data_IF_024442268903
#
_entry.id   IF_024442268903
#
_cell.length_a   1.000
_cell.length_b   1.000
_cell.length_c   1.000
_cell.angle_alpha   90.00
_cell.angle_beta   90.00
_cell.angle_gamma   90.00
#
_symmetry.space_group_name_H-M   'P 1'
#
loop_
_entity.id
_entity.type
_entity.pdbx_description
1 polymer ?
#
# COMPACT_ATOMS: atom_id res chain seq x y z
N UNK A 1 -11.94 -2.18 -16.10
CA UNK A 1 -11.34 -3.19 -15.34
C UNK A 1 -10.39 -3.67 -16.03
N UNK A 2 -9.66 -3.89 -17.25
CA UNK A 2 -8.38 -3.74 -17.93
C UNK A 2 -7.37 -3.07 -17.74
N UNK A 3 -7.93 -1.69 -16.90
CA UNK A 3 -6.87 -0.33 -16.67
C UNK A 3 -6.88 -0.07 -15.51
N UNK A 4 -7.43 -0.77 -14.41
CA UNK A 4 -7.26 -1.13 -12.92
C UNK A 4 -6.94 -2.00 -12.69
N UNK A 5 -6.12 -3.20 -13.06
CA UNK A 5 -5.19 -4.26 -12.76
C UNK A 5 -4.12 -4.12 -13.61
N UNK A 6 -4.19 -3.21 -14.58
CA UNK A 6 -3.01 -2.41 -15.02
C UNK A 6 -2.42 -1.40 -13.92
N UNK A 7 -2.89 -0.78 -13.49
CA UNK A 7 -2.77 0.01 -12.21
C UNK A 7 -1.56 -0.77 -11.09
N UNK A 8 -1.96 -2.07 -10.57
CA UNK A 8 -1.46 -2.37 -9.58
C UNK A 8 -0.18 -3.33 -10.27
N UNK A 9 0.05 -3.46 -11.09
CA UNK A 9 1.26 -4.15 -12.41
C UNK A 9 1.68 -3.13 -12.61
N UNK A 10 1.39 -1.39 -13.26
CA UNK A 10 1.57 -0.32 -13.59
C UNK A 10 1.74 0.53 -12.70
N UNK A 11 2.05 0.21 -11.08
CA UNK A 11 2.33 1.03 -10.65
C UNK A 11 4.22 1.05 -10.22
N UNK A 12 4.62 0.69 -11.23
CA UNK A 12 6.03 1.22 -11.42
C UNK A 12 6.31 0.64 -13.11
N UNK A 13 6.24 1.83 -13.92
CA UNK A 13 7.25 2.57 -15.02
C UNK A 13 7.59 3.25 -15.12
N UNK A 14 8.46 3.74 -14.14
CA UNK A 14 9.54 4.76 -14.17
C UNK A 14 10.84 4.17 -13.84
N UNK A 15 12.03 4.30 -14.33
CA UNK A 15 13.58 4.10 -13.43
C UNK A 15 14.41 4.57 -14.69
N UNK A 16 15.54 4.95 -14.35
CA UNK A 16 16.95 4.55 -13.39
C UNK A 16 18.30 5.03 -13.88
N UNK A 17 19.25 4.13 -14.16
CA UNK A 17 20.48 4.26 -13.99
C UNK A 17 20.97 4.57 -12.42
N UNK A 18 21.70 3.34 -11.78
CA UNK A 18 22.43 3.11 -10.97
C UNK A 18 24.22 2.98 -11.42
N UNK A 19 24.56 3.65 -10.76
CA UNK A 19 26.10 3.79 -10.84
C UNK A 19 27.16 2.45 -11.44
N UNK A 20 27.30 1.86 -12.27
CA UNK A 20 28.22 1.03 -12.61
C UNK A 20 28.93 0.85 -11.71
N UNK A 21 29.03 -0.44 -10.57
CA UNK A 21 30.11 -1.10 -10.10
C UNK A 21 30.48 -2.18 -11.36
N UNK A 22 31.61 -2.01 -12.05
CA UNK A 22 32.30 -3.07 -13.23
C UNK A 22 32.60 -4.23 -12.66
N UNK A 23 31.84 -4.83 -11.66
CA UNK A 23 32.27 -6.20 -11.03
C UNK A 23 30.62 -6.99 -11.09
N UNK A 24 29.80 -6.21 -10.85
CA UNK A 24 28.27 -7.00 -11.22
C UNK A 24 27.77 -8.28 -11.75
N UNK A 25 27.49 -9.24 -11.85
CA UNK A 25 27.64 -10.10 -12.94
C UNK A 25 26.18 -10.25 -13.51
N UNK A 26 26.64 -9.60 -14.92
CA UNK A 26 25.32 -9.92 -15.96
C UNK A 26 24.47 -10.80 -16.49
N UNK A 27 23.40 -11.56 -16.33
CA UNK A 27 23.01 -12.35 -16.43
C UNK A 27 22.60 -12.73 -17.54
N UNK A 28 22.92 -13.82 -18.21
CA UNK A 28 22.43 -14.56 -19.61
C UNK A 28 21.00 -13.77 -19.66
N UNK A 29 20.52 -13.77 -20.95
CA UNK A 29 18.92 -13.26 -22.05
C UNK A 29 18.16 -14.76 -21.14
N UNK A 30 18.97 -15.63 -21.24
CA UNK A 30 17.79 -16.80 -21.11
C UNK A 30 17.42 -17.16 -19.51
N UNK A 31 18.72 -17.00 -18.91
CA UNK A 31 18.62 -17.37 -17.39
C UNK A 31 17.60 -15.78 -16.36
N UNK A 32 17.64 -14.65 -17.52
CA UNK A 32 17.02 -13.40 -17.12
C UNK A 32 15.74 -14.09 -16.84
N UNK A 33 15.33 -13.98 -18.31
CA UNK A 33 13.96 -14.53 -18.83
C UNK A 33 13.21 -15.58 -17.58
N UNK A 34 14.07 -16.41 -17.17
CA UNK A 34 13.85 -17.16 -16.51
C UNK A 34 13.51 -16.66 -15.00
N UNK A 35 14.38 -16.14 -14.37
CA UNK A 35 14.09 -15.27 -13.54
C UNK A 35 13.01 -14.64 -13.00
N UNK A 36 12.49 -13.67 -14.36
CA UNK A 36 11.33 -12.77 -14.36
C UNK A 36 10.10 -13.60 -14.16
N UNK A 37 10.66 -14.68 -15.04
CA UNK A 37 9.21 -15.41 -15.33
C UNK A 37 8.46 -16.21 -14.01
N UNK A 38 9.73 -16.76 -13.33
CA UNK A 38 9.89 -17.68 -11.77
C UNK A 38 9.22 -16.39 -10.79
N UNK A 39 9.65 -15.55 -10.65
CA UNK A 39 9.28 -14.46 -9.75
C UNK A 39 7.77 -14.00 -9.99
N UNK A 40 6.94 -13.40 -11.66
CA UNK A 40 5.66 -13.45 -11.58
C UNK A 40 5.01 -14.38 -11.28
N UNK A 41 5.43 -15.77 -11.39
CA UNK A 41 4.69 -17.11 -10.80
C UNK A 41 4.24 -16.93 -9.40
N UNK A 42 5.33 -16.37 -9.24
CA UNK A 42 5.60 -16.74 -7.12
C UNK A 42 4.56 -15.73 -6.58
N UNK A 43 4.40 -14.18 -7.55
CA UNK A 43 3.11 -13.41 -7.26
C UNK A 43 2.58 -13.82 -7.27
N UNK A 44 1.87 -15.20 -7.87
CA UNK A 44 -0.08 -15.88 -7.73
C UNK A 44 0.48 -16.65 -6.54
N UNK A 45 1.34 -17.60 -6.33
CA UNK A 45 1.50 -17.94 -5.05
C UNK A 45 1.40 -17.09 -3.34
N UNK A 46 2.13 -15.92 -3.98
CA UNK A 46 1.64 -14.74 -2.30
C UNK A 46 0.14 -14.40 -2.53
N UNK A 47 -0.47 -14.25 -3.36
CA UNK A 47 -1.59 -14.02 -3.61
C UNK A 47 -2.28 -15.26 -2.86
N UNK A 48 -2.83 -16.42 -3.34
CA UNK A 48 -3.01 -17.61 -2.87
C UNK A 48 -2.85 -17.62 -1.41
N UNK A 49 -1.65 -17.45 -0.92
CA UNK A 49 -1.20 -17.38 0.86
C UNK A 49 -2.15 -16.40 1.18
N UNK A 50 -2.19 -15.31 0.57
CA UNK A 50 -3.42 -14.33 1.16
C UNK A 50 -4.94 -14.74 1.08
N UNK A 51 -5.13 -14.85 0.37
CA UNK A 51 -6.49 -15.95 0.21
C UNK A 51 -6.80 -16.59 1.43
N UNK A 52 -5.47 -18.13 1.14
CA UNK A 52 -6.07 -18.79 2.09
C UNK A 52 -5.70 -18.22 3.43
N UNK A 53 -5.07 -17.00 4.39
CA UNK A 53 -4.99 -17.09 5.55
C UNK A 53 -6.40 -16.36 6.21
N UNK A 54 -6.27 -16.57 7.40
CA UNK A 54 -7.07 -16.28 8.45
C UNK A 54 -7.85 -14.59 8.06
N UNK A 55 -6.93 -14.21 7.76
CA UNK A 55 -7.44 -12.57 7.60
C UNK A 55 -8.13 -12.27 6.33
N UNK A 56 -8.29 -13.17 5.56
CA UNK A 56 -9.35 -13.24 4.28
C UNK A 56 -10.32 -14.11 4.41
N UNK A 57 -10.25 -15.30 5.12
CA UNK A 57 -11.31 -16.10 5.63
C UNK A 57 -12.10 -15.01 6.91
N UNK A 58 -11.51 -14.36 7.89
CA UNK A 58 -12.17 -12.85 8.42
C UNK A 58 -12.98 -12.26 8.19
N UNK A 59 -12.30 -11.43 6.77
CA UNK A 59 -12.61 -10.44 5.78
C UNK A 59 -13.58 -10.76 5.38
N UNK A 60 -14.28 -12.47 4.48
CA UNK A 60 -14.86 -12.91 4.11
C UNK A 60 -16.47 -12.97 4.71
N UNK A 61 -15.85 -13.43 6.23
CA UNK A 61 -17.30 -13.41 6.58
C UNK A 61 -18.06 -12.17 7.28
N UNK A 62 -17.10 -10.99 8.11
CA UNK A 62 -17.75 -9.84 7.99
C UNK A 62 -17.94 -8.85 6.76
N UNK A 63 -17.99 -8.92 6.00
CA UNK A 63 -18.10 -8.46 4.26
C UNK A 63 -19.32 -8.74 4.13
N UNK A 64 -19.80 -10.51 4.11
CA UNK A 64 -21.14 -11.18 4.11
C UNK A 64 -22.19 -9.86 4.52
N UNK A 65 -23.05 -9.58 2.96
CA UNK A 65 -24.34 -9.26 3.26
C UNK A 65 -25.04 -9.83 4.53
N UNK A 66 -25.72 -9.02 5.33
CA UNK A 66 -27.00 -9.18 6.27
C UNK A 66 -28.04 -8.27 6.47
N UNK A 67 -28.80 -8.44 5.45
CA UNK A 67 -29.80 -7.50 5.07
C UNK A 67 -28.68 -6.77 4.11
N UNK A 68 -29.54 -5.54 3.75
CA UNK A 68 -29.11 -4.09 2.82
C UNK A 68 -27.11 -3.88 3.49
N UNK A 69 -26.79 -4.26 4.49
CA UNK A 69 -25.36 -3.94 5.38
C UNK A 69 -24.62 -5.02 5.04
N UNK A 70 -22.72 -5.02 5.18
CA UNK A 70 -22.09 -5.98 5.66
C UNK A 70 -22.45 -6.20 6.99
N UNK A 71 -21.48 -7.61 7.70
CA UNK A 71 -22.03 -7.58 8.63
C UNK A 71 -21.16 -6.52 9.24
N UNK A 72 -19.69 -6.48 9.34
CA UNK A 72 -19.23 -5.20 9.97
C UNK A 72 -19.64 -3.42 9.95
N UNK A 73 -20.35 -3.08 9.03
CA UNK A 73 -21.00 -2.11 8.57
C UNK A 73 -22.46 -2.25 9.53
N UNK A 74 -23.03 -3.26 9.70
CA UNK A 74 -24.47 -3.36 10.72
C UNK A 74 -23.87 -3.51 12.04
N UNK A 75 -22.51 -3.92 12.41
CA UNK A 75 -22.08 -4.11 13.55
C UNK A 75 -21.87 -2.29 14.25
N UNK A 76 -21.00 -2.01 13.15
CA UNK A 76 -20.53 -0.44 13.23
C UNK A 76 -21.72 0.57 14.01
N UNK A 77 -22.60 0.65 12.57
CA UNK A 77 -23.66 1.16 12.50
C UNK A 77 -24.39 1.23 13.99
N UNK A 78 -24.75 0.00 14.80
CA UNK A 78 -25.18 -0.13 15.45
C UNK A 78 -24.51 0.68 17.24
N UNK A 79 -23.20 0.38 17.16
CA UNK A 79 -22.81 0.86 17.75
C UNK A 79 -22.59 2.72 17.88
N UNK A 80 -22.96 3.05 16.42
CA UNK A 80 -23.20 4.28 16.05
C UNK A 80 -24.38 4.77 16.71
N UNK A 81 -25.28 4.13 16.80
CA UNK A 81 -26.67 4.75 16.79
C UNK A 81 -26.98 4.34 18.47
N UNK A 82 -26.13 4.07 19.34
CA UNK A 82 -26.30 3.77 20.69
C UNK A 82 -25.34 4.24 21.64
N UNK A 83 -24.28 4.84 21.06
CA UNK A 83 -22.92 5.42 21.77
C UNK A 83 -22.66 6.88 21.17
N UNK A 84 -22.51 7.86 21.44
CA UNK A 84 -21.79 9.16 21.16
C UNK A 84 -20.37 8.74 20.90
N UNK A 85 -20.21 8.37 19.74
CA UNK A 85 -18.63 8.34 18.57
C UNK A 85 -17.97 9.33 18.76
N UNK A 86 -18.61 10.38 18.48
CA UNK A 86 -18.22 11.81 17.86
C UNK A 86 -18.03 13.21 18.96
N UNK A 87 -16.67 12.96 19.57
CA UNK A 87 -16.90 14.59 20.64
C UNK A 87 -15.58 14.92 20.35
N UNK A 88 -15.91 16.50 19.76
CA UNK A 88 -15.38 17.76 20.12
C UNK A 88 -14.76 17.70 18.08
N UNK A 89 -15.27 17.27 17.23
CA UNK A 89 -15.15 17.47 15.98
C UNK A 89 -14.09 15.73 15.80
N UNK A 90 -13.85 14.72 16.67
CA UNK A 90 -13.35 14.08 16.51
C UNK A 90 -13.71 12.46 17.45
N UNK A 91 -12.84 11.57 16.48
CA UNK A 91 -13.62 10.48 17.68
C UNK A 91 -13.32 10.01 19.35
N UNK A 92 -14.64 10.12 19.89
CA UNK A 92 -14.24 9.69 21.41
C UNK A 92 -14.17 8.93 22.00
N UNK A 93 -13.05 8.79 21.59
CA UNK A 93 -12.02 7.55 22.49
C UNK A 93 -12.14 7.20 24.17
N UNK A 94 -12.03 8.47 24.25
CA UNK A 94 -11.99 8.52 26.31
C UNK A 94 -12.95 8.06 26.74
N UNK A 95 -14.43 8.43 26.17
CA UNK A 95 -15.31 8.06 27.31
C UNK A 95 -16.47 6.99 26.76
N UNK A 96 -15.94 6.47 25.29
CA UNK A 96 -16.01 5.19 25.11
C UNK A 96 -15.11 3.98 25.47
N UNK A 97 -14.19 4.18 26.38
CA UNK A 97 -13.66 3.22 27.06
C UNK A 97 -14.72 2.39 27.99
N UNK A 98 -14.34 1.09 27.73
CA UNK A 98 -14.97 -0.25 28.08
C UNK A 98 -15.42 -1.03 27.29
N UNK A 99 -16.13 -2.40 28.10
CA UNK A 99 -15.95 -3.72 27.06
C UNK A 99 -17.50 -3.49 26.75
N UNK A 100 -17.63 -3.74 25.42
CA UNK A 100 -18.92 -3.68 24.57
C UNK A 100 -19.29 -5.08 24.25
N UNK A 101 -20.06 -6.21 24.29
CA UNK A 101 -20.80 -7.19 24.07
C UNK A 101 -21.82 -6.85 23.30
N UNK A 102 -21.93 -7.91 22.06
CA UNK A 102 -23.12 -7.84 20.91
C UNK A 102 -24.12 -8.85 21.72
N UNK A 103 -25.10 -8.32 22.12
CA UNK A 103 -25.90 -9.22 21.91
C UNK A 103 -26.93 -9.68 20.75
N UNK A 104 -26.82 -11.22 20.72
CA UNK A 104 -27.22 -11.45 20.07
C UNK A 104 -28.92 -11.64 19.39
N UNK A 105 -29.47 -11.64 20.52
CA UNK A 105 -30.99 -11.74 20.57
C UNK A 105 -31.43 -10.48 20.54
N UNK A 106 -31.21 -9.35 21.13
CA UNK A 106 -31.38 -8.12 20.94
C UNK A 106 -31.02 -6.93 19.99
N UNK A 107 -29.78 -7.97 19.23
CA UNK A 107 -29.12 -7.29 18.00
C UNK A 107 -28.70 -5.81 18.76
N UNK A 108 -28.01 -5.51 19.73
CA UNK A 108 -27.64 -4.32 20.22
C UNK A 108 -26.49 -4.72 20.86
N UNK A 109 -25.54 -3.70 21.00
CA UNK A 109 -24.31 -3.32 21.81
C UNK A 109 -24.85 -3.43 23.77
N UNK A 110 -24.18 -3.62 24.12
CA UNK A 110 -24.35 -3.76 25.83
C UNK A 110 -22.91 -3.39 26.02
N UNK A 111 -22.75 -2.48 27.20
CA UNK A 111 -21.44 -2.13 28.23
C UNK A 111 -21.41 -2.98 28.89
N UNK A 112 -20.65 -4.00 29.23
CA UNK A 112 -20.48 -4.86 30.34
C UNK A 112 -19.22 -4.81 31.20
N UNK A 113 -18.24 -3.67 30.90
CA UNK A 113 -17.39 -3.47 31.89
C UNK A 113 -16.56 -2.36 31.32
N UNK A 114 -15.56 -2.13 32.51
CA UNK A 114 -14.92 -1.12 32.44
C UNK A 114 -13.42 -1.43 32.07
N UNK A 115 -12.61 -0.68 31.30
CA UNK A 115 -11.64 -0.93 30.55
C UNK A 115 -10.91 -0.09 30.35
N UNK A 116 -9.34 0.79 30.17
CA UNK A 116 -8.41 1.55 29.74
C UNK A 116 -8.82 1.77 28.49
N UNK A 117 -9.64 0.75 27.90
CA UNK A 117 -9.40 0.80 25.85
C UNK A 117 -10.67 0.56 25.78
N UNK A 118 -11.01 0.67 23.93
CA UNK A 118 -12.13 0.14 23.60
C UNK A 118 -12.32 -1.56 23.11
N UNK A 119 -13.34 -2.21 23.55
CA UNK A 119 -13.05 -3.81 23.50
C UNK A 119 -14.41 -3.85 22.88
N UNK A 120 -14.55 -4.53 21.87
CA UNK A 120 -15.88 -4.94 21.71
C UNK A 120 -15.52 -7.01 21.42
N UNK A 121 -16.48 -7.23 21.85
CA UNK A 121 -16.92 -8.68 21.93
C UNK A 121 -18.19 -9.01 20.92
N UNK A 122 -18.03 -9.52 20.32
CA UNK A 122 -19.51 -9.71 18.58
C UNK A 122 -18.90 -11.45 17.93
N UNK A 123 -19.89 -11.76 17.56
CA UNK A 123 -20.00 -13.15 16.48
C UNK A 123 -19.51 -12.17 15.23
N UNK A 124 -18.20 -13.70 14.63
CA UNK A 124 -16.77 -13.18 13.84
C UNK A 124 -17.81 -13.48 12.49
N UNK A 125 -19.16 -14.25 12.37
CA UNK A 125 -20.25 -14.34 11.29
C UNK A 125 -21.46 -13.79 11.41
N UNK A 126 -22.52 -13.02 10.96
CA UNK A 126 -23.59 -12.83 10.84
C UNK A 126 -24.68 -13.74 11.16
N UNK A 127 -24.35 -15.18 11.30
CA UNK A 127 -25.38 -15.90 11.70
C UNK A 127 -24.99 -16.39 12.97
N UNK A 128 -23.73 -16.38 13.33
CA UNK A 128 -23.04 -17.00 14.24
C UNK A 128 -23.77 -16.36 16.34
N UNK A 129 -23.58 -17.54 16.93
CA UNK A 129 -24.35 -17.63 18.12
C UNK A 129 -23.06 -16.95 19.33
N UNK A 130 -21.90 -17.74 18.69
CA UNK A 130 -20.85 -17.29 19.31
C UNK A 130 -20.01 -16.12 18.98
N UNK A 131 -19.97 -15.81 20.67
CA UNK A 131 -18.71 -14.55 20.75
C UNK A 131 -17.44 -14.56 20.43
N UNK A 132 -17.10 -15.24 19.61
CA UNK A 132 -15.73 -15.07 19.28
C UNK A 132 -14.52 -14.49 18.49
N UNK A 133 -15.34 -13.23 18.07
CA UNK A 133 -14.37 -12.22 17.22
C UNK A 133 -14.44 -11.29 18.88
N UNK A 134 -13.28 -10.26 18.88
CA UNK A 134 -12.92 -9.39 19.57
C UNK A 134 -12.09 -8.76 18.71
N UNK A 135 -12.06 -7.23 19.02
CA UNK A 135 -11.76 -5.98 18.54
C UNK A 135 -11.26 -4.97 19.61
N UNK A 136 -9.97 -4.62 19.53
CA UNK A 136 -9.46 -3.78 20.73
C UNK A 136 -8.54 -2.60 20.06
N UNK A 137 -9.30 -1.53 19.93
CA UNK A 137 -9.05 -0.31 20.05
C UNK A 137 -7.73 0.44 21.50
N UNK A 138 -7.08 0.74 21.05
CA UNK A 138 -5.63 0.96 22.62
C UNK A 138 -5.18 2.24 21.90
N UNK A 139 -4.27 3.13 23.30
CA UNK A 139 -3.98 3.98 22.89
C UNK A 139 -3.93 5.11 21.78
N UNK A 140 -4.99 5.06 21.33
CA UNK A 140 -5.76 5.96 20.50
C UNK A 140 -5.51 7.56 20.65
N UNK A 141 -4.74 8.52 19.85
CA UNK A 141 -4.63 9.80 19.54
C UNK A 141 -5.10 10.74 18.88
N UNK A 142 -5.19 11.85 18.92
CA UNK A 142 -5.41 12.69 17.30
C UNK A 142 -5.03 14.28 17.64
N UNK A 143 -4.94 14.79 16.53
CA UNK A 143 -4.40 16.23 16.91
C UNK A 143 -5.27 16.82 15.80
N UNK A 144 -5.69 17.97 16.22
CA UNK A 144 -6.74 18.74 15.53
C UNK A 144 -5.39 19.51 14.78
N UNK A 145 -5.98 19.94 13.28
CA UNK A 145 -4.80 19.98 12.17
C UNK A 145 -5.55 21.05 11.14
N UNK A 146 -5.23 22.41 11.40
CA UNK A 146 -5.36 23.41 10.66
C UNK A 146 -4.75 23.42 9.07
N UNK A 147 -5.65 23.17 8.43
CA UNK A 147 -5.55 23.67 6.81
C UNK A 147 -5.96 24.88 6.65
N UNK A 148 -5.41 26.40 5.76
CA UNK A 148 -5.92 27.62 5.97
C UNK A 148 -7.10 27.72 7.20
N UNK A 149 -8.31 27.97 6.60
CA UNK A 149 -9.85 27.86 7.74
C UNK A 149 -10.21 26.57 8.30
N UNK A 150 -9.55 25.33 7.55
CA UNK A 150 -10.50 24.21 7.83
C UNK A 150 -9.66 23.19 8.54
N UNK A 151 -10.10 23.18 9.82
CA UNK A 151 -9.71 22.59 11.25
C UNK A 151 -10.07 20.83 11.25
N UNK A 152 -10.00 19.66 11.19
CA UNK A 152 -9.80 18.46 10.93
C UNK A 152 -9.19 17.75 12.41
N UNK A 153 -9.81 16.73 12.85
CA UNK A 153 -8.74 16.07 13.59
C UNK A 153 -8.29 14.32 13.26
N UNK A 154 -6.77 14.24 13.27
CA UNK A 154 -6.69 13.22 12.56
C UNK A 154 -5.94 12.50 13.84
N UNK A 155 -6.17 11.03 13.43
CA UNK A 155 -5.22 10.05 14.06
C UNK A 155 -3.69 10.49 14.04
N UNK A 156 -3.31 10.43 15.03
CA UNK A 156 -1.31 10.14 15.11
C UNK A 156 -0.94 9.02 15.55
N UNK A 157 -1.75 8.55 16.75
CA UNK A 157 -1.15 7.70 17.39
C UNK A 157 -2.81 6.56 17.48
N UNK A 158 -2.13 4.80 17.26
CA UNK A 158 -3.74 4.11 17.83
C UNK A 158 -2.97 2.77 17.56
N UNK A 159 -3.64 1.57 18.32
CA UNK A 159 -3.12 0.46 18.04
C UNK A 159 -4.88 -0.29 17.95
N UNK A 160 -5.25 -1.10 17.66
CA UNK A 160 -6.04 -1.95 16.78
C UNK A 160 -5.69 -3.22 16.93
N UNK A 161 -6.30 -4.41 17.92
CA UNK A 161 -6.15 -5.80 17.35
C UNK A 161 -7.52 -6.41 16.93
N UNK A 162 -7.62 -7.33 15.99
CA UNK A 162 -8.68 -8.44 15.99
C UNK A 162 -7.96 -9.60 16.25
N UNK A 163 -8.94 -10.50 16.80
CA UNK A 163 -8.95 -11.60 17.01
C UNK A 163 -9.97 -12.61 16.89
N UNK A 164 -10.03 -13.92 16.37
CA UNK A 164 -10.98 -14.88 16.22
C UNK A 164 -10.14 -15.82 16.60
N UNK A 165 -11.20 -16.73 17.96
CA UNK A 165 -11.07 -17.75 18.72
C UNK A 165 -9.85 -17.74 18.93
N UNK A 166 -9.69 -16.30 19.77
CA UNK A 166 -8.58 -16.24 20.52
C UNK A 166 -7.47 -16.13 19.35
N UNK A 167 -7.57 -16.57 18.31
CA UNK A 167 -6.09 -15.83 17.19
C UNK A 167 -6.10 -15.06 16.50
N UNK A 168 -5.02 -14.46 16.42
CA UNK A 168 -4.89 -12.97 15.83
C UNK A 168 -5.08 -13.04 14.52
N UNK A 169 -5.91 -12.51 13.65
CA UNK A 169 -6.03 -12.38 12.43
C UNK A 169 -6.05 -11.19 11.65
N UNK A 170 -5.81 -9.91 12.56
CA UNK A 170 -5.34 -8.71 12.04
C UNK A 170 -4.84 -7.85 13.23
N UNK A 171 -3.74 -6.47 12.78
CA UNK A 171 -3.13 -5.88 13.92
C UNK A 171 -2.93 -4.33 12.81
N UNK A 172 -3.23 -3.36 13.45
CA UNK A 172 -2.95 -2.32 12.66
C UNK A 172 -2.61 -1.20 13.79
N UNK A 173 -0.89 -0.77 13.71
CA UNK A 173 -0.22 -0.14 14.81
C UNK A 173 0.14 0.94 14.61
N UNK A 174 -0.22 2.32 14.27
CA UNK A 174 0.10 3.65 13.95
C UNK A 174 0.87 4.05 15.43
N UNK A 175 2.16 3.93 15.12
CA UNK A 175 3.06 4.36 16.09
C UNK A 175 3.21 5.74 16.02
N UNK A 176 3.24 6.51 15.08
CA UNK A 176 3.31 8.32 15.02
C UNK A 176 3.01 8.66 13.45
N UNK A 177 2.25 9.89 13.33
CA UNK A 177 2.10 10.38 12.38
C UNK A 177 2.27 11.97 13.01
N UNK A 178 2.90 12.52 11.93
CA UNK A 178 3.44 14.07 11.61
C UNK A 178 3.31 14.84 10.41
N UNK A 179 2.59 16.05 10.68
CA UNK A 179 2.14 16.75 9.42
C UNK A 179 2.88 18.36 9.19
N UNK A 180 2.97 18.55 8.38
CA UNK A 180 4.03 20.02 7.99
C UNK A 180 2.64 20.80 8.18
N UNK A 181 3.26 22.21 9.06
CA UNK A 181 2.23 23.21 9.53
C UNK A 181 2.55 24.03 8.62
N UNK A 182 1.85 25.24 8.91
CA UNK A 182 1.78 26.63 8.04
C UNK A 182 1.84 26.14 6.16
N UNK A 183 1.54 24.88 6.21
CA UNK A 183 1.30 24.46 4.43
C UNK A 183 -0.25 24.89 4.27
N UNK A 184 -0.68 25.33 2.62
CA UNK A 184 -1.97 25.51 2.18
C UNK A 184 -2.81 23.68 1.71
N UNK A 185 -1.70 22.73 2.37
CA UNK A 185 -2.24 21.50 1.98
C UNK A 185 -1.85 20.44 3.23
N UNK A 186 -2.44 19.41 3.23
CA UNK A 186 -1.99 18.40 4.46
C UNK A 186 -0.93 17.67 3.72
N UNK A 187 0.07 17.85 4.57
CA UNK A 187 1.76 17.11 3.97
C UNK A 187 2.30 16.34 4.98
N UNK A 188 2.07 14.70 5.20
CA UNK A 188 2.84 14.46 6.11
C UNK A 188 4.05 14.31 6.37
N UNK A 189 4.65 14.98 7.30
CA UNK A 189 5.94 14.51 7.23
C UNK A 189 7.02 13.29 7.83
N UNK A 190 6.21 12.90 8.24
CA UNK A 190 6.52 11.10 8.89
C UNK A 190 5.50 10.74 9.13
N UNK A 191 5.73 9.41 8.49
CA UNK A 191 4.34 8.10 9.02
C UNK A 191 5.36 6.86 9.54
N UNK A 192 4.96 6.32 10.93
CA UNK A 192 4.96 5.00 11.19
C UNK A 192 3.86 4.37 11.22
N UNK A 193 3.29 3.13 10.13
CA UNK A 193 2.49 2.31 10.63
C UNK A 193 2.90 0.94 10.08
N UNK A 194 2.39 0.03 10.51
CA UNK A 194 2.69 -1.49 10.72
C UNK A 194 0.86 -2.06 10.72
N UNK A 195 0.36 -2.81 10.06
CA UNK A 195 -0.31 -3.65 9.64
C UNK A 195 -0.11 -5.42 9.53
N UNK A 196 -0.42 -6.23 10.48
CA UNK A 196 -0.70 -7.51 10.55
C UNK A 196 -1.75 -7.89 9.53
N UNK A 197 -1.76 -8.72 9.15
CA UNK A 197 -3.04 -9.35 8.56
C UNK A 197 -2.21 -10.85 8.17
N UNK A 198 -2.70 -11.81 8.86
CA UNK A 198 -2.17 -13.04 8.74
C UNK A 198 -2.14 -13.90 7.15
N UNK A 199 -0.69 -14.56 6.60
CA UNK A 199 0.09 -14.49 7.44
C UNK A 199 1.36 -13.06 7.14
N UNK A 200 0.74 -12.01 6.52
CA UNK A 200 1.44 -10.33 6.13
C UNK A 200 1.78 -9.79 7.46
N UNK A 201 2.63 -9.03 7.12
CA UNK A 201 3.34 -7.61 7.57
C UNK A 201 3.24 -6.77 6.69
N UNK A 202 2.41 -5.88 7.00
CA UNK A 202 2.99 -4.45 6.27
C UNK A 202 3.40 -3.59 6.53
N UNK A 203 4.58 -2.44 6.44
CA UNK A 203 5.16 -1.42 7.22
C UNK A 203 4.78 -0.25 6.24
N UNK A 204 4.20 1.02 6.58
CA UNK A 204 4.54 1.76 5.95
C UNK A 204 5.14 2.79 6.93
N UNK A 205 6.14 3.54 6.13
CA UNK A 205 7.06 4.51 6.35
C UNK A 205 7.39 5.66 5.86
N UNK A 206 7.03 6.76 5.70
CA UNK A 206 7.27 8.14 5.27
C UNK A 206 8.44 8.81 6.26
N UNK A 207 9.49 9.93 6.06
CA UNK A 207 10.31 10.32 6.74
C UNK A 207 10.80 11.29 6.04
N UNK A 208 10.87 12.82 6.00
CA UNK A 208 11.45 14.02 5.82
C UNK A 208 12.78 13.95 6.60
N UNK A 209 13.86 13.59 5.93
CA UNK A 209 15.57 13.70 5.97
C UNK A 209 15.81 14.95 6.09
N UNK A 210 15.77 16.28 5.25
CA UNK A 210 15.71 17.30 5.58
C UNK A 210 14.21 18.17 4.89
N UNK A 211 14.73 19.09 4.88
CA UNK A 211 13.52 20.53 4.26
C UNK A 211 12.98 20.04 2.78
N UNK A 212 14.16 19.33 2.05
CA UNK A 212 14.10 19.60 0.38
C UNK A 212 13.84 17.41 0.41
N UNK A 213 14.32 16.51 1.49
CA UNK A 213 14.52 15.27 1.03
C UNK A 213 13.35 14.42 1.63
N UNK A 214 13.04 13.21 1.06
CA UNK A 214 11.69 12.63 1.72
C UNK A 214 12.09 11.07 1.85
N UNK A 215 11.65 10.58 2.51
CA UNK A 215 12.20 8.91 1.99
C UNK A 215 10.56 8.07 2.41
N UNK A 216 10.15 7.18 1.53
CA UNK A 216 8.89 6.45 1.51
C UNK A 216 9.51 4.99 1.21
N UNK A 217 8.92 3.97 2.58
CA UNK A 217 9.20 3.18 2.57
C UNK A 217 7.84 2.58 3.12
N UNK A 218 7.63 1.58 1.67
CA UNK A 218 6.37 0.44 1.98
C UNK A 218 7.17 -1.02 1.87
N UNK A 219 6.63 -1.93 2.56
CA UNK A 219 7.45 -3.20 2.84
C UNK A 219 5.72 -4.16 3.32
N UNK A 220 6.21 -5.18 2.63
CA UNK A 220 5.14 -6.64 2.81
C UNK A 220 6.01 -7.54 3.05
N UNK A 221 5.62 -8.88 3.87
CA UNK A 221 6.80 -9.55 3.95
C UNK A 221 5.41 -10.70 4.74
N UNK A 222 5.55 -11.90 4.48
CA UNK A 222 5.08 -13.25 5.45
C UNK A 222 7.11 -13.90 5.87
N UNK A 223 6.54 -14.83 6.78
CA UNK A 223 7.85 -15.67 7.34
C UNK A 223 7.39 -16.95 6.11
N UNK A 224 6.41 -17.16 5.81
CA UNK A 224 6.57 -18.34 4.73
C UNK A 224 7.12 -17.87 3.32
N UNK A 225 7.93 -16.65 3.47
CA UNK A 225 8.20 -16.05 1.79
C UNK A 225 7.25 -14.94 1.42
N UNK A 226 7.40 -14.40 0.51
CA UNK A 226 6.51 -13.42 -0.43
C UNK A 226 7.22 -11.99 0.12
N UNK A 227 7.91 -11.40 -0.35
CA UNK A 227 8.04 -9.89 -0.16
C UNK A 227 7.78 -8.92 -1.14
N UNK A 228 7.17 -7.75 -0.69
CA UNK A 228 7.59 -6.96 -1.99
C UNK A 228 7.49 -5.47 -1.05
N UNK A 229 8.75 -4.88 -1.76
CA UNK A 229 9.14 -3.47 -1.01
C UNK A 229 9.16 -2.63 -2.14
N UNK A 230 8.64 -1.49 -1.32
CA UNK A 230 8.58 0.04 -2.59
C UNK A 230 9.79 1.18 -1.69
N UNK A 231 10.35 0.90 -1.80
CA UNK A 231 11.37 2.55 -1.70
C UNK A 231 11.64 3.86 -2.22
N UNK A 232 11.34 4.73 -2.18
CA UNK A 232 11.55 5.98 -2.68
C UNK A 232 12.27 6.92 -2.19
N UNK A 233 13.00 7.67 -2.94
CA UNK A 233 13.78 8.86 -2.63
C UNK A 233 13.47 10.10 -3.21
N UNK A 234 12.29 11.01 -2.96
CA UNK A 234 12.12 12.09 -3.70
C UNK A 234 12.80 13.01 -3.36
N UNK A 235 13.24 14.06 -3.87
CA UNK A 235 14.28 15.54 -3.53
C UNK A 235 13.29 16.41 -3.93
N UNK A 236 12.92 17.52 -3.20
CA UNK A 236 12.41 18.78 -3.78
C UNK A 236 12.85 19.93 -4.30
N UNK A 237 12.59 20.45 -5.09
CA UNK A 237 13.36 22.13 -6.11
C UNK A 237 13.64 23.02 -4.40
N UNK A 238 12.74 23.00 -3.75
CA UNK A 238 12.94 24.01 -2.38
C UNK A 238 12.05 23.46 -1.30
N UNK A 239 12.49 24.25 -0.16
CA UNK A 239 12.12 24.06 1.04
C UNK A 239 10.60 24.64 1.34
N UNK A 240 10.08 25.82 0.78
CA UNK A 240 8.90 26.45 0.81
C UNK A 240 7.66 25.92 -0.19
N UNK A 241 6.82 24.80 0.51
CA UNK A 241 6.06 23.59 0.14
C UNK A 241 4.83 24.93 -0.64
N UNK A 242 4.42 26.15 -0.23
CA UNK A 242 3.43 27.11 -0.68
C UNK A 242 3.93 27.58 -2.46
N UNK A 243 5.17 27.24 -2.80
CA UNK A 243 5.64 27.98 -3.75
C UNK A 243 5.62 27.12 -4.75
N UNK A 244 5.23 25.86 -4.81
CA UNK A 244 4.67 24.38 -5.74
C UNK A 244 3.60 24.68 -6.22
N UNK A 245 3.55 25.06 -7.82
CA UNK A 245 2.56 24.88 -8.92
C UNK A 245 2.08 23.63 -9.53
N UNK A 246 3.28 23.09 -9.62
CA UNK A 246 2.84 21.41 -10.18
C UNK A 246 3.65 20.59 -9.66
N UNK A 247 3.78 19.19 -10.08
CA UNK A 247 4.32 18.44 -9.47
C UNK A 247 5.63 18.69 -10.47
N UNK A 248 6.15 18.97 -11.51
CA UNK A 248 7.53 19.13 -12.52
C UNK A 248 8.05 20.71 -11.78
N UNK A 249 7.74 21.69 -11.01
CA UNK A 249 8.30 22.61 -10.66
C UNK A 249 8.57 21.81 -8.97
N UNK A 250 7.62 21.29 -8.58
CA UNK A 250 8.33 20.45 -7.41
C UNK A 250 9.10 19.79 -6.92
N UNK A 251 9.66 18.87 -7.85
CA UNK A 251 10.62 17.92 -8.09
C UNK A 251 11.58 17.80 -8.19
N UNK A 252 13.05 17.73 -7.90
CA UNK A 252 13.96 17.63 -8.38
C UNK A 252 14.75 16.46 -9.09
N UNK A 253 14.60 15.32 -8.56
CA UNK A 253 14.42 13.95 -8.98
C UNK A 253 13.91 12.77 -7.84
N UNK A 254 13.34 11.69 -8.23
CA UNK A 254 13.14 10.75 -7.85
C UNK A 254 14.18 9.46 -8.24
N UNK A 255 14.29 8.80 -6.58
CA UNK A 255 14.34 7.58 -6.58
C UNK A 255 13.73 6.68 -6.38
N UNK A 256 13.46 5.28 -7.13
CA UNK A 256 12.81 4.26 -6.39
C UNK A 256 13.63 3.13 -6.33
N UNK A 257 13.03 2.05 -5.34
CA UNK A 257 13.51 0.63 -5.49
C UNK A 257 12.19 -0.27 -5.61
N UNK A 258 11.82 -0.70 -6.46
CA UNK A 258 10.76 -1.68 -6.22
C UNK A 258 11.24 -3.19 -5.99
N UNK A 259 11.34 -4.60 -5.31
CA UNK A 259 11.31 -5.45 -5.12
C UNK A 259 10.71 -6.10 -5.31
N UNK A 260 10.34 -7.25 -5.48
CA UNK A 260 9.43 -8.51 -5.46
C UNK A 260 10.22 -9.79 -5.24
N UNK A 261 10.22 -10.21 -4.31
CA UNK A 261 10.99 -11.59 -4.14
C UNK A 261 12.44 -11.48 -4.70
N UNK A 262 12.63 -12.35 -5.54
CA UNK A 262 14.13 -12.28 -6.44
C UNK A 262 14.43 -11.15 -7.33
N UNK A 263 13.40 -10.27 -7.49
CA UNK A 263 13.57 -9.16 -8.84
C UNK A 263 13.93 -8.00 -8.23
N UNK A 264 14.74 -7.38 -8.44
CA UNK A 264 14.60 -5.55 -7.93
C UNK A 264 14.52 -4.93 -9.28
N UNK A 265 13.77 -3.91 -9.84
CA UNK A 265 13.60 -3.02 -10.26
C UNK A 265 14.26 -1.43 -9.56
N UNK A 266 15.27 -0.92 -9.86
CA UNK A 266 15.76 0.02 -9.60
C UNK A 266 15.14 1.62 -10.34
N UNK A 267 15.54 2.65 -10.07
CA UNK A 267 14.43 3.99 -10.48
C UNK A 267 15.33 5.20 -10.63
N UNK A 268 15.46 6.30 -11.16
CA UNK A 268 15.31 7.46 -11.41
C UNK A 268 14.97 8.40 -12.44
N UNK A 269 14.12 8.91 -12.08
CA UNK A 269 13.39 10.63 -12.67
C UNK A 269 14.23 11.41 -12.88
N UNK A 270 14.67 12.41 -13.55
CA UNK A 270 15.45 13.45 -14.09
C UNK A 270 14.26 14.92 -13.94
N UNK A 271 13.30 14.82 -12.68
CA UNK A 271 11.81 15.39 -12.71
C UNK A 271 12.57 17.54 -12.91
N UNK A 272 13.60 17.77 -12.67
CA UNK A 272 13.98 18.80 -13.04
C UNK A 272 14.06 19.07 -14.36
N UNK A 273 14.84 18.22 -15.09
CA UNK A 273 15.37 18.58 -16.47
C UNK A 273 14.34 18.03 -17.65
N UNK A 274 12.56 17.59 -16.48
CA UNK A 274 11.49 17.83 -17.65
C UNK A 274 11.11 19.28 -17.58
N UNK A 275 10.87 19.64 -16.45
CA UNK A 275 10.66 20.72 -15.98
C UNK A 275 11.32 22.10 -17.20
N UNK A 276 12.45 22.18 -17.16
CA UNK A 276 13.20 22.43 -17.71
C UNK A 276 13.26 22.81 -19.32
N UNK A 277 12.48 21.56 -19.92
CA UNK A 277 12.40 21.33 -21.32
C UNK A 277 10.93 22.02 -21.39
N UNK A 278 10.42 22.90 -20.58
CA UNK A 278 8.73 22.93 -20.19
C UNK A 278 7.52 22.17 -20.80
N UNK A 279 8.11 21.02 -20.20
CA UNK A 279 7.08 19.79 -20.20
C UNK A 279 6.38 19.04 -19.13
N UNK A 280 5.57 18.44 -19.21
CA UNK A 280 4.40 17.44 -18.24
C UNK A 280 4.64 16.36 -17.99
N UNK A 281 4.87 15.66 -17.45
CA UNK A 281 5.40 14.30 -17.07
C UNK A 281 4.27 13.48 -17.97
N UNK A 282 3.23 14.29 -18.33
CA UNK A 282 2.08 13.25 -19.00
C UNK A 282 2.00 13.58 -20.26
N UNK A 283 2.56 14.39 -20.97
CA UNK A 283 2.44 14.90 -21.94
C UNK A 283 4.19 14.50 -22.78
N UNK A 284 4.96 13.32 -22.22
CA UNK A 284 6.24 13.10 -22.57
C UNK A 284 6.02 11.95 -23.73
N UNK A 285 6.82 12.40 -25.03
CA UNK A 285 6.60 11.35 -26.09
C UNK A 285 8.04 10.16 -25.71
N UNK A 286 7.99 8.98 -26.58
CA UNK A 286 8.31 7.64 -25.87
C UNK A 286 9.92 7.92 -25.55
N UNK A 287 10.53 9.19 -26.51
CA UNK A 287 11.78 9.44 -26.74
C UNK A 287 12.31 10.46 -25.47
N UNK A 288 11.35 10.95 -25.24
CA UNK A 288 11.15 11.76 -23.91
C UNK A 288 11.55 11.26 -22.52
N UNK A 289 10.16 10.12 -22.38
CA UNK A 289 10.62 9.47 -21.44
C UNK A 289 12.02 8.45 -20.93
N UNK A 290 11.85 8.15 -22.35
CA UNK A 290 13.64 6.89 -22.16
C UNK A 290 14.85 7.65 -22.23
N UNK A 291 14.84 9.44 -21.95
CA UNK A 291 15.71 10.06 -22.12
C UNK A 291 15.63 10.88 -20.69
N UNK A 292 14.36 11.17 -20.07
CA UNK A 292 14.42 11.86 -18.44
C UNK A 292 14.15 10.75 -17.07
N UNK A 293 14.17 9.23 -17.83
CA UNK A 293 13.98 8.17 -16.91
C UNK A 293 14.73 6.93 -17.67
N UNK A 294 15.97 6.24 -17.21
CA UNK A 294 16.65 5.16 -17.21
C UNK A 294 16.85 4.20 -16.44
N UNK A 295 15.48 3.10 -17.39
CA UNK A 295 15.05 2.14 -16.51
C UNK A 295 15.91 0.57 -16.50
N UNK A 296 16.23 0.15 -15.35
CA UNK A 296 17.14 -1.31 -15.05
C UNK A 296 16.59 -1.93 -13.95
N UNK A 297 16.56 -3.62 -14.47
CA UNK A 297 15.94 -4.68 -13.54
C UNK A 297 17.42 -5.44 -13.23
N UNK A 298 17.14 -6.28 -11.89
CA UNK A 298 18.03 -6.34 -11.34
C UNK A 298 17.52 -7.94 -10.81
N UNK A 299 18.72 -8.96 -10.74
CA UNK A 299 18.24 -9.71 -9.43
C UNK A 299 18.52 -9.23 -7.77
N UNK A 300 17.77 -9.57 -7.22
CA UNK A 300 17.92 -8.79 -5.52
C UNK A 300 19.25 -9.72 -5.26
N UNK A 301 20.06 -8.78 -4.94
CA UNK A 301 22.13 -8.88 -4.44
C UNK A 301 22.29 -10.05 -5.47
N UNK A 302 21.75 -9.71 -6.45
CA UNK A 302 22.58 -10.35 -7.38
C UNK A 302 22.97 -9.21 -9.03
N UNK A 303 23.61 -9.68 -10.15
CA UNK A 303 23.47 -8.08 -11.04
C UNK A 303 22.48 -8.39 -12.03
N UNK A 304 22.32 -7.38 -13.12
CA UNK A 304 21.59 -6.98 -13.93
C UNK A 304 21.14 -7.95 -14.81
N UNK A 305 19.93 -8.06 -15.23
CA UNK A 305 18.87 -8.55 -15.69
C UNK A 305 18.50 -7.84 -17.12
N UNK A 306 18.27 -7.06 -17.37
CA UNK A 306 17.71 -6.32 -18.56
C UNK A 306 17.92 -4.44 -18.05
N UNK A 307 17.84 -4.10 -19.10
CA UNK A 307 17.37 -2.61 -19.38
C UNK A 307 16.04 -2.73 -19.49
N UNK A 308 15.56 -1.53 -18.77
CA UNK A 308 13.98 -0.87 -19.03
C UNK A 308 13.82 -0.20 -19.85
N UNK A 309 12.06 -0.09 -20.78
CA UNK A 309 12.62 0.70 -21.71
C UNK A 309 10.62 1.22 -22.03
N UNK A 310 10.39 2.17 -22.21
CA UNK A 310 8.86 2.77 -22.78
C UNK A 310 8.77 2.64 -23.87
N UNK A 311 7.73 2.14 -24.83
CA UNK A 311 7.41 2.24 -26.21
C UNK A 311 5.58 2.84 -26.08
N UNK A 312 5.38 3.51 -26.87
CA UNK A 312 4.05 2.89 -27.42
C UNK A 312 3.67 2.60 -28.74
N UNK A 313 2.86 1.29 -28.73
CA UNK A 313 2.40 0.38 -29.91
C UNK A 313 0.91 1.21 -30.30
N UNK A 314 0.59 1.43 -31.37
CA UNK A 314 -0.78 1.98 -31.89
C UNK A 314 -1.52 2.88 -30.34
N UNK A 315 -2.29 2.50 -29.69
CA UNK A 315 -2.39 3.24 -28.22
C UNK A 315 -2.45 2.74 -26.95
N UNK A 316 -1.27 1.90 -27.43
CA UNK A 316 -1.11 0.68 -26.34
C UNK A 316 0.66 0.83 -25.44
N UNK A 317 0.54 1.82 -24.17
CA UNK A 317 1.73 2.32 -23.35
C UNK A 317 2.38 0.55 -22.96
N UNK A 318 3.93 0.63 -23.62
CA UNK A 318 4.20 -1.43 -23.52
C UNK A 318 5.57 -0.87 -22.78
N UNK A 319 6.33 -1.54 -21.87
CA UNK A 319 7.25 -1.89 -21.19
C UNK A 319 8.06 -2.92 -22.25
N UNK A 320 9.50 -2.64 -22.46
CA UNK A 320 10.46 -3.28 -22.57
C UNK A 320 11.60 -3.92 -21.82
N UNK A 321 11.53 -4.84 -21.75
CA UNK A 321 12.91 -6.14 -21.25
C UNK A 321 13.86 -5.63 -21.97
N UNK A 322 14.73 -5.24 -22.55
CA UNK A 322 16.03 -5.23 -23.32
C UNK A 322 17.22 -6.04 -22.69
N UNK A 323 17.54 -7.06 -23.10
CA UNK A 323 18.53 -8.41 -22.28
C UNK A 323 19.96 -7.89 -22.50
N UNK A 324 21.35 -8.49 -22.76
CA UNK A 324 22.35 -8.44 -22.57
C UNK A 324 22.38 -8.76 -23.95
N UNK A 325 21.59 -9.64 -24.87
CA UNK A 325 22.33 -9.95 -26.30
C UNK A 325 21.61 -9.15 -27.06
N UNK A 326 20.82 -8.08 -26.55
CA UNK A 326 19.73 -7.11 -27.66
C UNK A 326 18.36 -7.21 -27.88
N UNK A 327 18.19 -8.60 -27.13
CA UNK A 327 16.91 -9.06 -27.74
C UNK A 327 15.65 -8.07 -26.62
N UNK A 328 14.51 -8.28 -26.81
CA UNK A 328 13.29 -7.11 -26.78
C UNK A 328 12.62 -8.08 -26.12
N UNK A 329 11.73 -8.10 -25.01
CA UNK A 329 10.65 -9.28 -24.92
C UNK A 329 9.91 -7.97 -24.26
N UNK A 330 8.15 -8.03 -24.29
CA UNK A 330 7.64 -7.41 -23.51
C UNK A 330 7.22 -7.39 -21.99
N UNK A 331 7.02 -6.63 -20.99
CA UNK A 331 6.60 -6.96 -19.56
C UNK A 331 5.68 -7.72 -19.33
N UNK A 332 4.70 -7.34 -20.42
CA UNK A 332 3.08 -7.63 -20.41
C UNK A 332 3.45 -9.75 -20.82
N UNK A 333 4.66 -10.06 -21.80
CA UNK A 333 4.25 -11.09 -21.74
C UNK A 333 4.64 -12.31 -20.52
N UNK A 334 4.92 -11.42 -19.39
CA UNK A 334 5.13 -12.44 -18.18
C UNK A 334 3.67 -12.43 -17.20
N UNK A 335 2.89 -11.16 -17.60
CA UNK A 335 1.63 -11.62 -16.68
C UNK A 335 0.36 -10.96 -17.43
N UNK A 336 0.70 -11.34 -18.82
CA UNK A 336 -1.02 -11.63 -19.30
C UNK A 336 -2.11 -12.28 -19.09
N UNK A 337 -1.79 -13.36 -18.14
CA UNK A 337 -2.55 -13.38 -17.83
C UNK A 337 -3.28 -13.41 -16.17
N UNK A 338 -3.07 -12.27 -16.21
CA UNK A 338 -2.61 -11.89 -14.35
C UNK A 338 -4.61 -11.47 -13.96
N UNK A 339 -5.09 -10.83 -14.89
CA UNK A 339 -6.58 -10.66 -14.07
C UNK A 339 -7.37 -11.84 -14.20
N UNK A 340 -7.11 -12.89 -15.00
CA UNK A 340 -7.71 -14.10 -15.06
C UNK A 340 -7.25 -15.14 -13.69
N UNK A 341 -5.78 -15.22 -13.54
CA UNK A 341 -5.52 -15.47 -12.14
C UNK A 341 -5.78 -15.24 -10.99
N UNK A 342 -5.83 -13.78 -10.87
CA UNK A 342 -6.63 -13.34 -9.63
C UNK A 342 -7.97 -13.27 -9.41
N UNK A 343 -8.70 -13.02 -10.34
CA UNK A 343 -9.81 -13.54 -10.17
C UNK A 343 -10.17 -14.76 -9.85
N UNK A 344 -9.38 -15.81 -10.54
CA UNK A 344 -9.86 -16.98 -9.96
C UNK A 344 -9.23 -17.55 -8.39
N UNK A 345 -7.87 -16.70 -8.23
CA UNK A 345 -7.74 -17.00 -6.47
C UNK A 345 -8.90 -16.32 -5.38
N UNK A 346 -9.37 -15.06 -6.04
CA UNK A 346 -10.22 -14.42 -5.10
C UNK A 346 -11.76 -15.01 -5.43
N UNK A 347 -11.83 -15.89 -6.17
CA UNK A 347 -13.34 -15.71 -6.74
C UNK A 347 -14.41 -16.37 -5.97
N UNK A 348 -14.11 -16.41 -4.64
CA UNK A 348 -15.12 -16.43 -3.11
C UNK A 348 -15.47 -14.98 -2.75
N UNK A 349 -14.48 -13.58 -3.54
CA UNK A 349 -15.22 -12.49 -2.88
C UNK A 349 -16.10 -12.10 -4.44
N UNK A 350 -16.07 -12.25 -5.25
CA UNK A 350 -16.37 -11.85 -6.24
C UNK A 350 -17.69 -12.87 -7.32
N UNK A 351 -18.30 -14.02 -6.41
CA UNK A 351 -19.37 -14.77 -6.83
C UNK A 351 -20.05 -14.51 -5.67
N UNK A 352 -21.07 -13.54 -5.42
CA UNK A 352 -22.39 -13.82 -4.60
C UNK A 352 -23.44 -14.51 -5.52
#
# INVERSE_FOLDING_TARGET
>A
MKKFLLSLLATVALVGCGSKDDNEPVYSPEDGKTIVKNTMESVYDCFKKANDGSFADFLFQVNKKSGDNTWAEYLGEKFYDQYDTQKNGGFNFQELKGIYTWNVVTKEWSKTGSSSNITWIFPATANGTNLNGRAVLENYQDKVITVESDSERFPVKGHIIITVDNKKVAEMKLNNVTFEENTNFLFPNHIDLTIYTEPFTTTVKLTKRTAEEFLFDFSLSSPKGCTTVLRANAKLTSSNYNSFTSVEEAFDNINLIAIQNDLQLVAKVDVKAIHKAGKKIGDLTTEEVNTYVKAELFKVNGGKIADVKYAVEGDDDIIYFIYSDGSKVKAEEYVSDFQEKVKNIFKRFFNE
#
